data_IF_362468024240
#
_entry.id   IF_362468024240
#
_cell.length_a   1.000
_cell.length_b   1.000
_cell.length_c   1.000
_cell.angle_alpha   90.00
_cell.angle_beta   90.00
_cell.angle_gamma   90.00
#
_symmetry.space_group_name_H-M   'P 1'
#
loop_
_entity.id
_entity.type
_entity.pdbx_description
1 polymer ?
#
# COMPACT_ATOMS: atom_id res chain seq x y z
N UNK A 1 29.31 27.37 60.76
CA UNK A 1 29.57 25.80 61.56
C UNK A 1 27.59 25.92 61.68
N UNK A 2 27.20 25.10 60.63
CA UNK A 2 26.01 24.36 61.20
C UNK A 2 26.09 23.17 59.98
N UNK A 3 25.28 21.95 60.71
CA UNK A 3 25.36 20.85 61.07
C UNK A 3 25.21 19.93 59.10
N UNK A 4 25.94 18.67 59.08
CA UNK A 4 25.57 17.55 58.32
C UNK A 4 24.58 16.84 58.81
N UNK A 5 23.79 16.43 57.63
CA UNK A 5 22.63 15.27 58.26
C UNK A 5 21.22 15.51 57.48
N UNK A 6 20.67 15.15 56.83
CA UNK A 6 20.47 13.98 56.04
C UNK A 6 20.66 13.71 54.92
N UNK A 7 21.58 12.54 54.74
CA UNK A 7 21.35 11.76 53.48
C UNK A 7 20.87 10.74 53.22
N UNK A 8 19.16 10.97 52.62
CA UNK A 8 18.57 9.85 52.17
C UNK A 8 18.83 9.79 51.02
N UNK A 9 19.42 8.63 50.56
CA UNK A 9 19.71 7.75 48.80
C UNK A 9 18.07 7.18 49.10
N UNK A 10 17.81 6.77 48.07
CA UNK A 10 16.84 6.16 47.21
C UNK A 10 15.21 5.95 48.31
N UNK A 11 14.39 6.39 47.24
CA UNK A 11 14.32 5.38 45.59
C UNK A 11 13.64 6.17 44.46
N UNK A 12 14.83 6.61 43.57
CA UNK A 12 13.82 7.15 42.41
C UNK A 12 14.81 6.08 41.14
N UNK A 13 15.14 4.57 42.11
CA UNK A 13 15.56 3.20 40.72
C UNK A 13 14.15 2.43 40.44
N UNK A 14 13.26 2.73 41.20
CA UNK A 14 11.60 2.00 41.70
C UNK A 14 10.55 2.24 40.58
N UNK A 15 11.04 3.98 39.53
CA UNK A 15 9.55 4.09 38.97
C UNK A 15 10.49 3.28 37.69
N UNK A 16 12.01 3.43 37.25
CA UNK A 16 11.97 2.98 36.06
C UNK A 16 11.86 1.25 35.57
N UNK A 17 11.34 0.60 36.35
CA UNK A 17 11.00 -0.69 35.87
C UNK A 17 9.23 -1.17 35.20
N UNK A 18 8.70 -0.63 34.82
CA UNK A 18 7.75 -0.27 34.35
C UNK A 18 6.77 -0.27 33.05
N UNK A 19 8.33 0.31 31.98
CA UNK A 19 8.27 0.65 30.57
C UNK A 19 8.66 -0.85 29.61
N UNK A 20 8.60 -1.80 30.10
CA UNK A 20 8.45 -3.17 29.65
C UNK A 20 6.95 -3.34 28.96
N UNK A 21 6.35 -2.68 28.47
CA UNK A 21 4.85 -2.85 27.37
C UNK A 21 5.03 -2.95 26.15
N UNK A 22 5.75 -3.66 25.58
CA UNK A 22 5.65 -4.24 24.15
C UNK A 22 4.34 -4.22 23.68
N UNK A 23 4.40 -3.42 22.70
CA UNK A 23 3.07 -3.12 22.61
C UNK A 23 3.52 -3.53 20.94
N UNK A 24 3.46 -4.57 20.68
CA UNK A 24 3.30 -5.22 19.25
C UNK A 24 2.89 -4.72 18.20
N UNK A 25 3.14 -3.34 17.89
CA UNK A 25 2.21 -2.98 16.64
C UNK A 25 2.38 -3.66 15.39
N UNK A 26 1.59 -3.54 14.49
CA UNK A 26 1.45 -4.71 13.59
C UNK A 26 2.84 -3.77 12.44
N UNK A 27 3.31 -2.32 12.53
CA UNK A 27 3.85 -1.62 11.76
C UNK A 27 5.00 -2.44 11.72
N UNK A 28 5.49 -2.41 12.80
CA UNK A 28 6.93 -2.75 13.32
C UNK A 28 7.49 -4.24 12.19
N UNK A 29 6.62 -4.91 12.49
CA UNK A 29 7.01 -6.45 11.54
C UNK A 29 6.74 -6.10 10.32
N UNK A 30 6.05 -4.86 9.46
CA UNK A 30 6.27 -4.60 8.26
C UNK A 30 6.98 -4.16 7.46
N UNK A 31 7.68 -4.90 6.36
CA UNK A 31 9.19 -4.09 5.64
C UNK A 31 8.83 -2.44 5.21
N UNK A 32 9.99 -1.64 5.63
CA UNK A 32 10.27 -0.40 5.48
C UNK A 32 9.84 -0.06 4.11
N UNK A 33 9.84 -0.49 2.83
CA UNK A 33 9.25 0.01 1.15
C UNK A 33 7.78 -0.34 1.15
N UNK A 34 7.22 -1.37 2.10
CA UNK A 34 6.06 -1.69 2.01
C UNK A 34 5.07 0.00 3.21
N UNK A 35 5.68 0.00 4.29
CA UNK A 35 5.42 1.32 5.12
C UNK A 35 5.11 2.55 4.43
N UNK A 36 6.16 2.53 3.78
CA UNK A 36 6.44 3.84 2.77
C UNK A 36 5.86 4.13 2.02
N UNK A 37 5.31 2.85 0.89
CA UNK A 37 3.98 2.84 -0.28
C UNK A 37 2.57 3.16 0.40
N UNK A 38 2.33 2.13 1.88
CA UNK A 38 0.98 2.55 2.10
C UNK A 38 0.89 4.30 3.09
N UNK A 39 1.90 4.73 3.31
CA UNK A 39 1.94 6.22 4.07
C UNK A 39 2.10 6.83 2.82
N UNK A 40 2.32 6.99 1.95
CA UNK A 40 2.43 7.69 0.38
C UNK A 40 0.85 7.86 -0.24
N UNK A 41 0.49 6.41 -0.50
CA UNK A 41 -0.68 6.55 -0.69
C UNK A 41 -2.19 6.29 -0.09
N UNK A 42 -2.02 5.95 1.10
CA UNK A 42 -2.83 5.88 2.26
C UNK A 42 -2.22 6.80 3.34
N UNK A 43 -1.69 8.10 3.82
CA UNK A 43 -1.82 8.62 4.58
C UNK A 43 -2.40 8.25 5.79
N UNK A 44 -1.84 8.34 6.99
CA UNK A 44 -2.85 8.41 8.69
C UNK A 44 -4.02 6.93 8.26
N UNK A 45 -4.32 5.64 7.45
CA UNK A 45 -4.75 4.86 7.54
C UNK A 45 -3.75 3.94 8.40
N UNK A 46 -4.66 2.93 8.93
CA UNK A 46 -4.01 1.83 10.03
C UNK A 46 -3.87 0.66 9.54
N UNK A 47 -3.46 -0.59 9.89
CA UNK A 47 -3.57 -1.72 9.18
C UNK A 47 -4.08 -2.97 10.26
N UNK A 48 -5.05 -3.33 8.91
CA UNK A 48 -5.72 -4.22 9.94
C UNK A 48 -5.35 -5.84 9.88
N UNK A 49 -4.52 -6.01 9.37
CA UNK A 49 -3.49 -7.29 9.49
C UNK A 49 -2.15 -7.54 7.77
N UNK A 50 -1.12 -7.82 8.39
CA UNK A 50 -0.15 -7.98 7.67
C UNK A 50 0.29 -9.71 7.73
N UNK A 51 0.60 -9.82 6.54
CA UNK A 51 0.95 -11.54 6.06
C UNK A 51 1.73 -11.16 5.80
N UNK A 52 3.09 -12.74 5.23
CA UNK A 52 3.59 -12.83 4.50
C UNK A 52 3.99 -14.37 4.52
N UNK A 53 4.69 -14.68 3.19
CA UNK A 53 4.29 -16.07 2.51
C UNK A 53 5.70 -16.24 1.61
N UNK A 54 6.12 -17.14 1.44
CA UNK A 54 7.08 -17.73 0.32
C UNK A 54 6.64 -16.76 -1.33
N UNK A 55 5.60 -16.40 -1.73
CA UNK A 55 5.31 -15.90 -2.60
C UNK A 55 5.38 -14.00 -2.08
N UNK A 56 5.64 -13.69 -1.51
CA UNK A 56 5.79 -11.98 -0.95
C UNK A 56 4.85 -11.70 0.07
N UNK A 57 4.35 -10.58 0.21
CA UNK A 57 3.58 -9.84 1.05
C UNK A 57 2.15 -9.61 0.79
N UNK A 58 1.63 -9.58 2.22
CA UNK A 58 0.00 -8.86 2.02
C UNK A 58 -0.43 -8.01 3.24
N UNK A 59 -0.75 -6.56 2.93
CA UNK A 59 -1.30 -5.84 3.89
C UNK A 59 -3.10 -5.36 3.12
N UNK A 60 -3.68 -5.41 4.63
CA UNK A 60 -5.15 -5.41 4.44
C UNK A 60 -4.82 -3.78 5.21
N UNK A 61 -5.24 -2.50 4.64
CA UNK A 61 -5.59 -1.35 5.18
C UNK A 61 -7.42 -0.84 6.11
N UNK A 62 -7.08 -0.12 7.37
CA UNK A 62 -8.02 -0.97 7.77
C UNK A 62 -9.22 0.37 7.33
N UNK A 63 -10.68 -0.96 7.08
CA UNK A 63 -11.62 -0.40 6.19
C UNK A 63 -10.99 0.38 5.09
N UNK A 64 -10.27 0.22 4.18
CA UNK A 64 -9.72 0.49 3.28
C UNK A 64 -9.26 -0.59 2.28
N UNK A 65 -8.28 -0.38 1.18
CA UNK A 65 -7.55 -1.20 0.22
C UNK A 65 -6.99 -2.21 0.60
N UNK A 66 -6.70 -3.33 -0.59
CA UNK A 66 -5.60 -4.84 0.18
C UNK A 66 -4.55 -4.61 -0.95
N UNK A 67 -3.04 -4.80 -0.13
CA UNK A 67 -2.35 -4.70 -1.03
C UNK A 67 -0.95 -5.75 -1.69
N UNK A 68 -0.92 -6.44 -2.04
CA UNK A 68 -0.02 -7.42 -2.36
C UNK A 68 0.98 -7.15 -3.49
N UNK A 69 2.18 -7.73 -2.11
CA UNK A 69 3.49 -7.30 -2.93
C UNK A 69 4.61 -8.39 -3.18
N UNK A 70 5.43 -8.53 -3.85
CA UNK A 70 6.10 -9.78 -4.38
C UNK A 70 7.36 -9.52 -3.00
N UNK A 71 8.48 -10.36 -3.38
CA UNK A 71 9.40 -10.43 -2.44
C UNK A 71 10.46 -10.05 -2.16
N UNK A 72 10.24 -8.66 -3.52
CA UNK A 72 11.39 -7.52 -3.84
C UNK A 72 10.28 -6.24 -3.21
N UNK A 73 9.48 -6.28 -2.60
CA UNK A 73 8.86 -5.31 -1.91
C UNK A 73 7.83 -4.92 -3.09
N UNK A 74 7.89 -4.98 -4.26
CA UNK A 74 7.01 -4.29 -4.88
C UNK A 74 5.76 -4.64 -5.13
N UNK A 75 4.84 -4.01 -5.60
CA UNK A 75 3.61 -4.05 -5.84
C UNK A 75 3.15 -5.15 -6.78
N UNK A 76 2.41 -5.72 -6.70
CA UNK A 76 1.53 -7.32 -7.99
C UNK A 76 0.36 -6.91 -7.84
N UNK A 77 -0.46 -6.14 -6.71
CA UNK A 77 -1.56 -6.40 -7.00
C UNK A 77 -2.27 -5.18 -5.86
N UNK A 78 -2.99 -4.42 -6.12
CA UNK A 78 -3.98 -3.13 -5.11
C UNK A 78 -5.41 -3.30 -5.54
N UNK A 79 -5.94 -3.29 -4.37
CA UNK A 79 -7.63 -3.61 -4.50
C UNK A 79 -8.42 -2.74 -3.39
N UNK A 80 -9.07 -1.90 -4.36
CA UNK A 80 -9.81 -1.16 -3.14
C UNK A 80 -11.22 -1.29 -2.42
N UNK A 81 -11.49 -2.69 -2.91
CA UNK A 81 -12.38 -3.16 -2.01
C UNK A 81 -13.74 -2.77 -2.05
N UNK A 82 -14.10 -2.33 -3.64
CA UNK A 82 -15.44 -2.48 -3.89
C UNK A 82 -15.27 -0.46 -4.04
N UNK A 83 -13.87 0.18 -3.86
CA UNK A 83 -13.62 1.30 -4.04
C UNK A 83 -12.62 1.57 -4.67
N UNK A 84 -13.18 2.90 -5.13
CA UNK A 84 -12.09 3.55 -6.72
C UNK A 84 -10.87 3.80 -5.73
N UNK A 85 -9.45 3.47 -6.31
CA UNK A 85 -8.37 3.73 -5.93
C UNK A 85 -7.89 5.36 -5.85
N UNK A 86 -7.11 5.32 -4.85
CA UNK A 86 -6.75 7.29 -4.95
C UNK A 86 -6.12 7.57 -6.07
N UNK A 87 -6.35 8.71 -7.34
CA UNK A 87 -6.48 8.93 -8.60
C UNK A 87 -4.40 9.04 -8.62
N UNK A 88 -3.74 9.01 -7.49
CA UNK A 88 -2.67 9.80 -7.17
C UNK A 88 -2.00 8.23 -7.28
N UNK A 89 -2.19 7.04 -7.09
CA UNK A 89 -1.78 5.62 -7.20
C UNK A 89 -1.86 5.41 -7.96
N UNK A 90 -2.76 5.80 -9.03
CA UNK A 90 -3.31 5.42 -10.47
C UNK A 90 -1.90 6.31 -11.65
N UNK A 91 -1.94 7.35 -11.13
CA UNK A 91 -1.44 8.24 -11.67
C UNK A 91 0.51 7.66 -11.41
N UNK A 92 0.78 7.69 -10.57
CA UNK A 92 2.40 7.50 -10.09
C UNK A 92 2.97 6.10 -10.59
N UNK A 93 1.54 5.12 -10.52
CA UNK A 93 2.03 3.44 -10.89
C UNK A 93 2.06 3.03 -12.05
N UNK A 94 0.83 3.74 -13.10
CA UNK A 94 0.63 3.07 -14.11
C UNK A 94 2.03 3.61 -15.44
N UNK A 95 2.02 2.85 -16.55
CA UNK A 95 2.69 3.48 -17.76
C UNK A 95 2.04 5.08 -18.21
N UNK A 96 3.02 5.85 -18.56
CA UNK A 96 2.09 6.93 -18.72
C UNK A 96 0.98 7.06 -20.10
N UNK A 97 1.59 5.76 -20.84
CA UNK A 97 0.72 5.58 -22.28
C UNK A 97 -0.47 5.62 -21.37
N UNK A 98 -0.74 4.15 -20.51
CA UNK A 98 -2.05 3.57 -20.30
C UNK A 98 -2.88 4.98 -19.19
N UNK A 99 -1.72 5.61 -18.65
CA UNK A 99 -2.38 6.75 -17.63
C UNK A 99 -3.07 7.81 -18.93
N UNK A 100 -2.14 8.58 -20.12
CA UNK A 100 -2.82 9.01 -20.93
C UNK A 100 -4.16 8.65 -21.26
N UNK A 101 -4.06 7.39 -22.05
CA UNK A 101 -5.18 6.90 -22.43
C UNK A 101 -6.30 6.47 -21.35
N UNK A 102 -6.18 6.53 -20.29
CA UNK A 102 -7.93 6.77 -18.85
C UNK A 102 -8.13 8.27 -19.16
N UNK A 103 -7.21 9.54 -19.21
CA UNK A 103 -7.05 10.65 -19.16
C UNK A 103 -8.67 10.95 -20.69
N UNK A 104 -7.92 10.41 -21.61
CA UNK A 104 -8.78 10.56 -22.89
C UNK A 104 -9.79 9.78 -23.49
N UNK A 105 -10.23 8.83 -21.99
CA UNK A 105 -11.44 8.19 -22.06
C UNK A 105 -12.27 8.94 -20.91
N UNK A 106 -11.80 10.05 -20.06
CA UNK A 106 -12.21 10.48 -18.65
C UNK A 106 -12.70 8.93 -17.56
N UNK A 107 -11.33 8.15 -17.62
CA UNK A 107 -11.99 7.20 -16.68
C UNK A 107 -10.82 6.89 -15.52
N UNK A 108 -9.81 7.83 -15.36
CA UNK A 108 -8.59 7.71 -14.66
C UNK A 108 -9.55 7.49 -13.12
N UNK A 109 -10.02 7.97 -12.68
CA UNK A 109 -10.51 8.13 -10.97
C UNK A 109 -11.60 6.63 -10.94
N UNK A 110 -12.15 5.89 -12.27
CA UNK A 110 -12.89 4.89 -12.14
C UNK A 110 -11.91 3.49 -12.12
N UNK A 111 -10.85 3.54 -11.72
CA UNK A 111 -10.12 2.11 -11.25
C UNK A 111 -10.61 1.91 -9.91
N UNK A 112 -11.16 0.63 -9.64
CA UNK A 112 -11.22 -0.39 -8.82
C UNK A 112 -10.24 -1.06 -7.83
N UNK A 113 -9.50 -1.73 -8.91
CA UNK A 113 -8.46 -2.49 -8.75
C UNK A 113 -7.55 -2.20 -9.84
N UNK A 114 -6.27 -3.14 -9.91
CA UNK A 114 -4.83 -2.77 -10.39
C UNK A 114 -3.68 -3.90 -10.08
N UNK A 115 -3.83 -4.45 -10.39
CA UNK A 115 -2.75 -5.76 -10.56
C UNK A 115 -1.53 -5.68 -11.87
N UNK A 116 0.06 -5.81 -11.90
CA UNK A 116 0.81 -6.15 -12.85
C UNK A 116 1.60 -7.21 -12.45
N UNK A 117 2.16 -7.85 -13.61
CA UNK A 117 3.05 -8.69 -13.30
C UNK A 117 4.65 -8.44 -14.82
N UNK A 118 5.45 -9.12 -15.13
CA UNK A 118 6.20 -8.97 -16.48
C UNK A 118 5.61 -8.89 -17.63
N UNK A 119 4.85 -8.94 -17.83
CA UNK A 119 3.91 -8.96 -19.52
C UNK A 119 3.03 -7.59 -19.34
N UNK A 120 2.09 -8.20 -18.50
CA UNK A 120 0.65 -6.62 -18.12
C UNK A 120 0.81 -5.70 -17.13
N UNK A 121 -0.36 -4.62 -17.26
CA UNK A 121 -0.93 -4.09 -16.55
C UNK A 121 -2.14 -4.79 -16.72
N UNK A 122 -2.96 -4.97 -15.97
CA UNK A 122 -4.70 -5.30 -15.43
C UNK A 122 -5.30 -4.08 -14.55
N UNK A 123 -6.20 -3.61 -14.73
CA UNK A 123 -6.84 -2.22 -14.21
C UNK A 123 -8.51 -2.68 -14.08
N UNK A 124 -9.25 -2.92 -13.21
CA UNK A 124 -10.36 -3.69 -13.13
C UNK A 124 -11.13 -2.13 -12.82
N UNK A 125 -12.33 -1.60 -13.82
CA UNK A 125 -13.13 -1.18 -13.62
C UNK A 125 -14.55 -1.09 -12.94
N UNK A 126 -15.16 -0.22 -13.01
CA UNK A 126 -16.88 -0.33 -12.86
C UNK A 126 -17.32 -1.89 -13.50
N UNK A 127 -17.03 -2.09 -14.66
CA UNK A 127 -17.70 -2.60 -15.83
C UNK A 127 -17.04 -3.71 -16.43
N UNK A 128 -15.83 -3.36 -16.60
CA UNK A 128 -14.63 -3.53 -17.41
C UNK A 128 -13.46 -4.17 -16.91
N UNK A 129 -12.63 -4.68 -17.70
CA UNK A 129 -11.09 -4.64 -17.21
C UNK A 129 -10.43 -3.81 -18.21
N UNK A 130 -9.53 -3.40 -18.57
CA UNK A 130 -8.46 -2.71 -18.96
C UNK A 130 -7.28 -3.81 -19.23
N UNK A 131 -6.74 -4.03 -20.12
CA UNK A 131 -5.06 -4.80 -20.14
C UNK A 131 -4.33 -4.29 -20.88
N UNK A 132 -2.94 -4.03 -20.60
CA UNK A 132 -2.01 -3.15 -21.13
C UNK A 132 -1.01 -3.97 -21.15
N UNK A 133 -0.34 -4.06 -22.80
CA UNK A 133 0.84 -5.28 -22.39
C UNK A 133 2.01 -4.21 -22.18
N UNK A 134 2.90 -4.85 -21.37
CA UNK A 134 4.28 -4.01 -21.72
C UNK A 134 5.30 -3.94 -22.64
N UNK A 135 5.19 -4.66 -23.42
CA UNK A 135 6.17 -4.92 -24.72
C UNK A 135 6.38 -3.99 -25.37
N UNK A 136 4.49 -4.09 -25.86
CA UNK A 136 4.00 -3.31 -26.92
C UNK A 136 3.21 -2.05 -26.98
N UNK A 137 2.85 -1.52 -25.64
CA UNK A 137 2.44 -0.72 -25.06
C UNK A 137 0.34 -0.79 -25.70
N UNK A 138 0.02 -2.17 -25.98
CA UNK A 138 -1.05 -2.32 -26.29
C UNK A 138 -2.16 -2.00 -25.26
N UNK A 139 -3.60 -1.67 -25.60
CA UNK A 139 -4.48 -1.37 -24.51
C UNK A 139 -6.13 -2.39 -25.50
N UNK A 140 -6.10 -3.39 -24.36
CA UNK A 140 -7.23 -4.38 -24.58
C UNK A 140 -8.41 -4.09 -23.46
N UNK A 141 -9.61 -4.86 -24.31
CA UNK A 141 -10.93 -4.56 -23.59
C UNK A 141 -10.93 -6.25 -23.69
N UNK A 142 -11.45 -6.98 -22.38
CA UNK A 142 -12.12 -8.39 -22.89
C UNK A 142 -13.44 -8.79 -23.54
N UNK A 143 -14.30 -7.53 -23.21
CA UNK A 143 -15.37 -7.77 -24.48
C UNK A 143 -14.83 -7.40 -26.31
N UNK A 144 -13.77 -8.20 -26.58
CA UNK A 144 -13.49 -7.69 -27.86
C UNK A 144 -13.65 -6.28 -28.73
N UNK A 145 -14.47 -5.54 -28.23
CA UNK A 145 -13.87 -4.04 -28.97
C UNK A 145 -13.22 -3.52 -28.72
N UNK A 146 -12.10 -3.83 -29.96
CA UNK A 146 -11.09 -2.86 -31.08
C UNK A 146 -11.54 -1.37 -31.04
N UNK A 147 -10.94 -0.84 -30.63
CA UNK A 147 -11.78 0.98 -31.55
C UNK A 147 -10.45 0.81 -32.09
N UNK A 148 -10.61 0.73 -33.56
CA UNK A 148 -9.52 1.56 -34.70
C UNK A 148 -9.57 2.60 -34.42
N UNK A 149 -8.61 3.01 -34.59
CA UNK A 149 -7.97 4.78 -34.25
C UNK A 149 -8.31 4.95 -36.23
#
# INVERSE_FOLDING_TARGET
MTRLEKLTLLPLLVILLFMGACSNNEWDEIPTPITSFIEQYYPGSGVKSFSQNDSGYKVKITNGASLSFDTEYSWTFIDGNGVRLPEVIVYNQLPPALFNYLQGIEQQADVYAMSRDKTYYKLTMHDTIIIYEISTGKISYPDGKTLDT
#
